data_IF_454787974068
#
_entry.id   IF_454787974068
#
_cell.length_a   1.000
_cell.length_b   1.000
_cell.length_c   1.000
_cell.angle_alpha   90.00
_cell.angle_beta   90.00
_cell.angle_gamma   90.00
#
_symmetry.space_group_name_H-M   'P 1'
#
loop_
_entity.id
_entity.type
_entity.pdbx_description
1 polymer ?
#
# COMPACT_ATOMS: atom_id res chain seq x y z
N UNK A 1 13.88 8.08 -28.03
CA UNK A 1 14.63 7.49 -27.04
C UNK A 1 13.51 7.76 -25.88
N UNK A 2 13.73 6.14 -25.09
CA UNK A 2 12.71 6.24 -23.47
C UNK A 2 13.48 6.34 -22.66
N UNK A 3 12.54 7.34 -20.99
CA UNK A 3 13.69 8.11 -20.31
C UNK A 3 14.64 6.83 -19.47
N UNK A 4 14.65 5.76 -19.92
CA UNK A 4 15.49 5.08 -19.20
C UNK A 4 16.86 4.59 -19.97
N UNK A 5 16.63 5.15 -21.44
CA UNK A 5 17.98 5.05 -21.96
C UNK A 5 19.01 5.94 -21.80
N UNK A 6 17.97 7.71 -21.73
CA UNK A 6 18.98 8.45 -21.05
C UNK A 6 19.57 8.85 -19.80
N UNK A 7 18.60 7.68 -18.85
CA UNK A 7 19.36 7.70 -17.28
C UNK A 7 20.20 6.85 -17.98
N UNK A 8 20.86 5.88 -18.15
CA UNK A 8 21.75 5.38 -18.15
C UNK A 8 23.21 5.56 -18.65
N UNK A 9 22.95 6.59 -20.06
CA UNK A 9 23.77 7.08 -20.80
C UNK A 9 23.95 8.25 -19.53
N UNK A 10 23.54 8.50 -18.82
CA UNK A 10 24.19 10.01 -17.82
C UNK A 10 24.65 9.12 -16.75
N UNK A 11 24.47 8.11 -16.26
CA UNK A 11 24.76 7.16 -15.18
C UNK A 11 26.15 6.78 -15.52
N UNK A 12 26.23 6.71 -16.99
CA UNK A 12 27.82 6.24 -17.24
C UNK A 12 28.01 7.14 -17.09
N UNK A 13 28.06 8.67 -18.34
CA UNK A 13 29.09 9.86 -18.11
C UNK A 13 29.28 9.55 -16.88
N UNK A 14 28.81 10.19 -16.06
CA UNK A 14 28.89 10.50 -14.37
C UNK A 14 29.50 9.42 -13.75
N UNK A 15 29.57 8.29 -14.26
CA UNK A 15 30.59 7.09 -13.78
C UNK A 15 29.95 6.55 -12.48
N UNK A 16 28.51 6.75 -12.25
CA UNK A 16 27.69 6.05 -10.87
C UNK A 16 27.84 4.94 -11.01
N UNK A 17 27.52 4.12 -9.77
CA UNK A 17 26.79 2.60 -9.54
C UNK A 17 25.33 2.85 -9.28
N UNK A 18 25.33 1.73 -9.77
CA UNK A 18 23.42 1.80 -9.61
C UNK A 18 23.02 1.73 -8.01
N UNK A 19 23.74 1.96 -7.23
CA UNK A 19 23.24 2.20 -5.75
C UNK A 19 23.77 3.98 -5.98
N UNK A 20 25.10 4.43 -6.26
CA UNK A 20 24.92 5.89 -5.92
C UNK A 20 24.09 7.01 -7.08
N UNK A 21 23.27 5.94 -8.37
CA UNK A 21 22.17 6.78 -8.68
C UNK A 21 20.82 6.12 -7.98
N UNK A 22 20.50 5.66 -7.35
CA UNK A 22 19.93 5.25 -6.43
C UNK A 22 19.72 5.74 -4.95
N UNK A 23 21.02 6.29 -4.81
CA UNK A 23 21.14 7.24 -3.92
C UNK A 23 20.57 8.94 -3.99
N UNK A 24 20.99 9.26 -5.07
CA UNK A 24 20.79 10.45 -5.58
C UNK A 24 19.40 11.07 -6.29
N UNK A 25 18.78 9.72 -6.83
CA UNK A 25 17.19 9.54 -6.93
C UNK A 25 16.50 9.40 -5.37
N UNK A 26 16.93 9.16 -4.23
CA UNK A 26 16.29 8.46 -3.03
C UNK A 26 15.02 7.37 -3.08
N UNK A 27 15.76 7.14 -4.04
CA UNK A 27 15.35 5.33 -4.28
C UNK A 27 16.21 3.93 -3.55
N UNK A 28 16.81 4.65 -2.48
CA UNK A 28 17.70 3.73 -1.98
C UNK A 28 16.72 2.65 -1.00
N UNK A 29 17.82 1.34 -0.99
CA UNK A 29 16.88 -0.28 -0.50
C UNK A 29 16.23 0.37 0.84
N UNK A 30 16.56 1.18 1.60
CA UNK A 30 15.76 1.74 3.10
C UNK A 30 14.54 2.14 2.78
N UNK A 31 13.95 3.54 1.67
CA UNK A 31 13.26 4.28 1.22
C UNK A 31 12.15 3.13 0.74
N UNK A 32 12.61 2.10 -0.18
CA UNK A 32 11.83 0.76 -0.59
C UNK A 32 10.92 -0.02 0.66
N UNK A 33 11.93 0.20 1.39
CA UNK A 33 11.68 -0.88 2.45
C UNK A 33 10.48 -0.33 3.38
N UNK A 34 11.02 1.71 3.64
CA UNK A 34 9.51 2.16 4.43
C UNK A 34 8.24 1.76 3.83
N UNK A 35 9.06 2.04 2.23
CA UNK A 35 7.29 2.10 1.47
C UNK A 35 6.50 0.90 1.71
N UNK A 36 7.34 -0.36 1.29
CA UNK A 36 6.94 -1.66 1.81
C UNK A 36 6.28 -1.47 3.31
N UNK A 37 6.22 -1.52 3.94
CA UNK A 37 5.84 -1.36 5.58
C UNK A 37 5.00 -0.68 5.84
N UNK A 38 4.86 0.12 4.50
CA UNK A 38 3.02 1.31 5.10
C UNK A 38 2.69 0.56 4.03
N UNK A 39 2.49 -0.06 2.88
CA UNK A 39 1.33 -0.63 1.82
C UNK A 39 1.27 -1.87 2.61
N UNK A 40 2.04 -2.88 3.41
CA UNK A 40 1.47 -3.38 4.23
C UNK A 40 0.62 -3.15 5.53
N UNK A 41 0.94 -2.30 6.24
CA UNK A 41 0.41 -1.72 7.34
C UNK A 41 -1.21 -1.30 6.56
N UNK A 42 -1.35 -0.40 5.75
CA UNK A 42 -2.70 -0.12 4.84
C UNK A 42 -3.24 -1.43 4.87
N UNK A 43 -2.87 -2.67 4.31
CA UNK A 43 -3.17 -3.60 3.99
C UNK A 43 -4.39 -4.30 5.17
N UNK A 44 -3.22 -4.31 6.20
CA UNK A 44 -3.68 -4.93 7.34
C UNK A 44 -4.58 -3.92 8.56
N UNK A 45 -4.50 -2.73 8.18
CA UNK A 45 -5.71 -1.81 8.45
C UNK A 45 -6.69 -1.94 7.69
N UNK A 46 -7.21 -2.82 6.52
CA UNK A 46 -8.08 -3.07 5.98
C UNK A 46 -8.74 -4.07 6.03
N UNK A 47 -7.87 -4.97 6.43
CA UNK A 47 -7.97 -6.38 6.96
C UNK A 47 -8.69 -5.86 8.54
N UNK A 48 -8.65 -5.13 9.02
CA UNK A 48 -9.07 -5.16 10.66
C UNK A 48 -10.37 -4.30 10.75
N UNK A 49 -10.43 -3.60 9.94
CA UNK A 49 -11.86 -2.95 9.22
C UNK A 49 -12.61 -3.64 8.70
N UNK A 50 -12.02 -4.58 8.51
CA UNK A 50 -13.03 -5.55 7.26
C UNK A 50 -13.81 -6.31 8.33
N UNK A 51 -12.81 -6.52 9.02
CA UNK A 51 -13.51 -7.97 10.63
C UNK A 51 -13.91 -7.29 11.43
N UNK A 52 -13.86 -6.04 12.27
CA UNK A 52 -14.95 -5.19 12.87
C UNK A 52 -15.94 -5.14 12.31
N UNK A 53 -16.33 -5.04 10.84
CA UNK A 53 -17.51 -5.13 10.08
C UNK A 53 -18.42 -6.73 10.27
N UNK A 54 -17.83 -7.61 10.30
CA UNK A 54 -17.93 -8.88 10.29
C UNK A 54 -18.72 -9.21 11.47
N UNK A 55 -17.92 -8.92 12.83
CA UNK A 55 -18.34 -8.66 14.26
C UNK A 55 -19.88 -8.19 14.26
N UNK A 56 -19.78 -6.77 14.13
CA UNK A 56 -20.82 -5.97 14.05
C UNK A 56 -21.74 -6.30 12.95
N UNK A 57 -21.41 -6.79 12.35
CA UNK A 57 -22.97 -7.93 11.77
C UNK A 57 -23.79 -8.92 12.24
N UNK A 58 -22.49 -9.75 12.86
CA UNK A 58 -23.28 -10.94 13.48
C UNK A 58 -23.69 -10.64 14.88
N UNK A 59 -23.04 -9.73 15.60
CA UNK A 59 -24.36 -8.84 16.83
C UNK A 59 -25.16 -8.40 16.38
N UNK A 60 -25.19 -7.97 15.36
CA UNK A 60 -26.53 -7.15 15.15
C UNK A 60 -27.74 -8.03 14.95
N UNK A 61 -27.35 -9.09 14.26
CA UNK A 61 -27.96 -10.17 14.00
C UNK A 61 -28.59 -11.14 14.55
N UNK A 62 -27.31 -11.67 15.77
CA UNK A 62 -27.55 -12.57 16.86
C UNK A 62 -28.42 -12.04 18.11
N UNK A 63 -27.82 -10.75 17.89
CA UNK A 63 -27.99 -10.08 19.68
C UNK A 63 -28.89 -9.11 20.21
N UNK A 64 -29.88 -9.22 18.82
CA UNK A 64 -30.37 -7.96 18.24
C UNK A 64 -30.28 -6.67 18.70
N UNK A 65 -28.53 -5.90 18.17
CA UNK A 65 -28.26 -5.02 18.40
C UNK A 65 -28.07 -3.89 17.43
N UNK A 66 -28.88 -2.69 17.56
CA UNK A 66 -28.62 -1.55 16.66
C UNK A 66 -27.18 -0.77 16.52
N UNK A 67 -26.59 -1.91 16.42
CA UNK A 67 -25.09 -0.66 16.26
C UNK A 67 -24.82 -0.33 15.14
N UNK A 68 -24.93 0.77 14.95
CA UNK A 68 -24.77 1.92 13.45
C UNK A 68 -23.52 2.38 13.66
N UNK A 69 -21.64 1.91 12.61
CA UNK A 69 -20.85 2.30 12.90
C UNK A 69 -20.44 3.22 12.35
N UNK A 70 -21.24 4.33 11.27
CA UNK A 70 -21.02 5.60 11.16
C UNK A 70 -22.00 5.44 10.07
N UNK A 71 -23.14 6.19 9.96
CA UNK A 71 -24.48 6.39 9.09
C UNK A 71 -24.38 7.37 7.92
N UNK A 72 -23.45 8.37 7.89
CA UNK A 72 -23.57 9.50 7.19
C UNK A 72 -22.63 9.12 6.08
N UNK A 73 -21.63 7.93 5.79
CA UNK A 73 -20.94 7.26 4.21
C UNK A 73 -21.16 6.10 3.91
N UNK A 74 -22.82 5.50 3.61
CA UNK A 74 -22.69 3.63 3.67
C UNK A 74 -21.78 3.19 2.70
N UNK A 75 -22.07 4.09 1.84
CA UNK A 75 -21.20 3.31 0.26
C UNK A 75 -19.51 3.62 0.60
N UNK A 76 -19.02 4.42 1.09
CA UNK A 76 -17.43 4.66 1.34
C UNK A 76 -17.25 3.42 2.64
N UNK A 77 -17.44 3.87 3.32
CA UNK A 77 -17.48 2.54 4.76
C UNK A 77 -17.66 1.56 4.02
N UNK A 78 -18.45 0.82 3.76
CA UNK A 78 -18.34 -0.50 3.14
C UNK A 78 -17.26 -0.90 1.69
N UNK A 79 -16.68 0.09 1.58
CA UNK A 79 -15.65 -0.39 0.27
C UNK A 79 -14.56 0.07 0.30
N UNK A 80 -14.19 1.36 2.05
CA UNK A 80 -13.44 1.51 1.94
C UNK A 80 -12.11 0.38 2.82
N UNK A 81 -12.89 -0.52 3.71
CA UNK A 81 -11.65 -1.96 3.88
C UNK A 81 -10.68 -2.82 2.74
N UNK A 82 -12.25 -3.04 1.85
CA UNK A 82 -11.70 -3.58 0.60
C UNK A 82 -10.58 -2.74 -0.72
N UNK A 83 -10.92 -1.19 -0.69
CA UNK A 83 -9.97 -0.45 -1.25
C UNK A 83 -8.79 -0.29 -0.77
N UNK A 84 -8.61 -0.30 0.67
CA UNK A 84 -7.35 -0.24 1.41
C UNK A 84 -6.73 -1.59 0.97
N UNK A 85 -7.17 -2.73 1.56
CA UNK A 85 -6.71 -3.94 0.93
C UNK A 85 -6.08 -4.22 -0.77
N UNK A 86 -7.08 -3.67 -1.45
CA UNK A 86 -6.34 -3.71 -2.87
C UNK A 86 -5.16 -2.94 -3.03
N UNK A 87 -5.41 -1.84 -2.45
CA UNK A 87 -4.21 -0.62 -2.51
C UNK A 87 -2.84 -1.38 -1.71
N UNK A 88 -3.12 -1.80 -0.36
CA UNK A 88 -1.88 -2.19 0.21
C UNK A 88 -1.64 -3.45 -0.56
N UNK A 89 -2.01 -4.40 -1.20
CA UNK A 89 -1.37 -6.17 -1.49
C UNK A 89 -0.83 -5.29 -2.90
N UNK A 90 -1.45 -4.53 -3.99
CA UNK A 90 -0.72 -4.63 -5.32
C UNK A 90 0.05 -3.58 -4.75
N UNK A 91 0.22 -2.36 -4.05
CA UNK A 91 1.61 -1.52 -3.53
C UNK A 91 2.35 -2.17 -3.30
N UNK A 92 2.31 -3.28 -2.28
CA UNK A 92 3.83 -3.88 -1.45
C UNK A 92 4.18 -5.06 -2.50
N UNK A 93 3.17 -5.95 -3.43
CA UNK A 93 3.55 -6.71 -4.19
C UNK A 93 4.80 -5.83 -5.36
N UNK A 94 4.37 -4.61 -5.91
CA UNK A 94 4.91 -4.03 -7.01
C UNK A 94 6.60 -3.73 -6.45
N UNK A 95 6.62 -3.42 -5.02
CA UNK A 95 8.28 -3.03 -4.53
C UNK A 95 8.56 -4.30 -4.46
N UNK A 96 7.76 -5.26 -3.88
CA UNK A 96 8.69 -6.74 -3.44
C UNK A 96 9.48 -7.17 -5.08
N UNK A 97 9.14 -6.65 -5.84
CA UNK A 97 9.31 -6.71 -7.55
C UNK A 97 10.24 -5.96 -8.35
N UNK A 98 10.61 -4.74 -7.21
CA UNK A 98 11.70 -3.99 -7.87
C UNK A 98 13.13 -4.39 -6.87
N UNK A 99 12.74 -5.16 -6.17
CA UNK A 99 13.82 -5.39 -5.08
C UNK A 99 14.80 -6.42 -5.34
N UNK A 100 13.65 -7.67 -5.86
CA UNK A 100 14.67 -8.97 -6.32
C UNK A 100 14.93 -9.29 -7.66
#
# INVERSE_FOLDING_TARGET
>A
MIFSERLKEEREKRNWSQNDLAEKIHVSRQSVSKWKVFFDSLFMMGVLLFITKIVVWVLNKFAGANITIVADAPYVMNFLPLILMVIGGMGSDKLKKIYR
#
